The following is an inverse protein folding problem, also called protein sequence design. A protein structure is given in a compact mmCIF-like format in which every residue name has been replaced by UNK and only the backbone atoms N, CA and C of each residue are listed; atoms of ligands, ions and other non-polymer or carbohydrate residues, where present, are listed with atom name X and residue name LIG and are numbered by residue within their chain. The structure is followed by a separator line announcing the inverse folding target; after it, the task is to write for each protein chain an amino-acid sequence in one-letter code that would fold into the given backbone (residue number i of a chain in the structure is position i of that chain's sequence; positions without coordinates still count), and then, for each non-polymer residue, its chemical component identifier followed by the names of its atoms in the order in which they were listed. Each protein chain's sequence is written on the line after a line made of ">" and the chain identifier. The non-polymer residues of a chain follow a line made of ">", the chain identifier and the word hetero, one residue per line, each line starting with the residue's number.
data_IF_565421174330
#
_entry.id   IF_565421174330
#
_cell.length_a   1.000
_cell.length_b   1.000
_cell.length_c   1.000
_cell.angle_alpha   90.00
_cell.angle_beta   90.00
_cell.angle_gamma   90.00
#
_symmetry.space_group_name_H-M   'P 1'
#
loop_
_entity.id
_entity.type
_entity.pdbx_description
1 polymer ?
#
# COMPACT_ATOMS: atom_id res chain seq x y z
N UNK A 1 -15.18 38.38 6.06
CA UNK A 1 -14.87 38.47 4.63
C UNK A 1 -15.81 39.31 4.29
N UNK A 2 -16.88 39.36 4.51
CA UNK A 2 -17.99 40.82 4.09
C UNK A 2 -18.11 41.84 4.51
N UNK A 3 -17.41 42.12 5.27
CA UNK A 3 -16.88 43.08 5.95
C UNK A 3 -15.89 43.86 4.91
N UNK A 4 -14.73 42.80 4.32
CA UNK A 4 -13.63 43.36 4.14
C UNK A 4 -14.23 43.96 2.39
N UNK A 5 -14.94 43.06 1.88
CA UNK A 5 -15.66 43.19 0.67
C UNK A 5 -16.59 44.46 0.49
N UNK A 6 -17.22 44.57 1.26
CA UNK A 6 -18.11 45.67 1.55
C UNK A 6 -17.28 46.92 1.67
N UNK A 7 -15.95 47.07 2.50
CA UNK A 7 -14.90 48.16 2.59
C UNK A 7 -14.19 48.25 1.17
N UNK A 8 -14.48 47.32 0.26
CA UNK A 8 -13.75 47.41 -1.13
C UNK A 8 -15.23 47.94 -2.10
N UNK A 9 -16.45 48.48 -1.43
CA UNK A 9 -16.85 48.34 -2.66
C UNK A 9 -16.94 47.42 -3.46
N UNK A 10 -17.19 46.37 -3.08
CA UNK A 10 -17.45 45.23 -4.32
C UNK A 10 -18.96 43.86 -3.43
N UNK A 11 -20.04 44.99 -3.66
CA UNK A 11 -21.36 43.98 -2.95
C UNK A 11 -21.80 43.14 -3.62
N UNK A 12 -21.14 43.02 -5.00
CA UNK A 12 -21.83 42.00 -5.81
C UNK A 12 -21.09 40.24 -5.29
N UNK A 13 -19.91 40.74 -4.31
CA UNK A 13 -19.56 39.03 -4.04
C UNK A 13 -19.89 39.20 -2.85
N UNK A 14 -20.61 39.38 -2.23
CA UNK A 14 -20.85 39.13 -0.52
C UNK A 14 -21.77 37.72 -0.26
N UNK A 15 -20.95 36.83 -0.08
CA UNK A 15 -21.67 35.52 0.46
C UNK A 15 -22.68 35.63 1.00
N UNK A 16 -23.70 35.60 0.74
CA UNK A 16 -25.01 34.81 1.54
C UNK A 16 -24.88 34.16 2.76
N UNK A 17 -25.38 33.92 4.12
CA UNK A 17 -26.15 33.16 4.68
C UNK A 17 -25.75 31.41 3.97
N UNK A 18 -27.20 31.38 3.24
CA UNK A 18 -27.19 30.27 1.79
C UNK A 18 -25.31 29.71 1.51
N UNK A 19 -25.06 30.21 0.78
CA UNK A 19 -23.94 29.73 -0.01
C UNK A 19 -22.77 29.74 0.93
N UNK A 20 -23.29 30.20 1.82
CA UNK A 20 -21.94 30.00 3.28
C UNK A 20 -22.05 28.57 3.81
N UNK A 21 -23.84 28.32 4.24
CA UNK A 21 -23.86 26.65 4.52
C UNK A 21 -23.57 26.02 3.23
N UNK A 22 -23.87 25.91 2.20
CA UNK A 22 -23.28 25.32 1.14
C UNK A 22 -22.09 24.70 1.17
N UNK A 23 -21.12 25.75 1.40
CA UNK A 23 -19.43 25.73 1.33
C UNK A 23 -19.42 24.92 2.42
N UNK A 24 -19.85 24.63 3.85
CA UNK A 24 -19.67 24.21 4.51
C UNK A 24 -20.37 22.54 4.68
N UNK A 25 -21.29 22.66 3.53
CA UNK A 25 -22.11 21.24 3.68
C UNK A 25 -20.75 20.42 2.43
N UNK A 26 -19.87 21.20 1.49
CA UNK A 26 -19.26 20.76 0.79
C UNK A 26 -17.88 20.42 1.29
N UNK A 27 -17.59 21.21 2.48
CA UNK A 27 -16.43 20.87 3.11
C UNK A 27 -16.45 19.89 4.04
N UNK A 28 -17.59 19.30 4.68
CA UNK A 28 -17.90 18.14 5.24
C UNK A 28 -17.65 16.95 4.15
N UNK A 29 -18.39 16.74 2.86
CA UNK A 29 -18.12 15.96 1.70
C UNK A 29 -17.18 16.07 1.60
N UNK A 30 -15.73 16.97 1.15
CA UNK A 30 -14.79 17.03 0.76
C UNK A 30 -13.69 16.37 2.27
N UNK A 31 -13.83 16.69 2.94
CA UNK A 31 -13.07 16.21 4.21
C UNK A 31 -12.54 15.00 4.58
N UNK A 32 -13.13 13.53 3.90
CA UNK A 32 -12.76 12.55 3.46
C UNK A 32 -11.98 12.28 2.69
N UNK A 33 -12.12 12.93 1.43
CA UNK A 33 -11.27 13.01 0.50
C UNK A 33 -9.59 13.57 0.54
N UNK A 34 -10.18 14.43 1.53
CA UNK A 34 -8.88 15.16 2.22
C UNK A 34 -7.77 13.91 3.29
N UNK A 35 -8.62 13.20 3.80
CA UNK A 35 -8.26 12.41 5.09
C UNK A 35 -7.45 11.13 3.62
N UNK A 36 -8.13 10.55 3.00
CA UNK A 36 -7.85 9.86 2.03
C UNK A 36 -6.47 10.12 1.29
N UNK A 37 -6.01 11.61 0.77
CA UNK A 37 -5.16 11.95 0.25
C UNK A 37 -3.72 12.04 1.12
N UNK A 38 -4.32 12.46 2.27
CA UNK A 38 -3.33 12.43 3.11
C UNK A 38 -2.71 11.25 3.46
N UNK A 39 -3.39 9.74 3.93
CA UNK A 39 -3.16 8.88 3.69
C UNK A 39 -2.29 8.17 2.65
N UNK A 40 -2.55 8.30 1.56
CA UNK A 40 -2.00 8.08 0.29
C UNK A 40 -0.77 8.82 -0.05
N UNK A 41 -0.26 9.86 0.96
CA UNK A 41 0.98 10.89 0.83
C UNK A 41 2.06 10.01 1.59
N UNK A 42 1.26 9.31 3.16
CA UNK A 42 2.31 8.83 3.30
C UNK A 42 3.71 8.01 3.16
N UNK A 43 4.95 8.47 3.60
CA UNK A 43 6.37 8.22 3.32
C UNK A 43 6.37 6.67 3.89
N UNK A 44 6.56 6.50 4.99
CA UNK A 44 6.73 5.81 6.29
C UNK A 44 6.01 4.30 6.38
N UNK A 45 5.01 4.37 5.77
CA UNK A 45 3.72 2.97 6.14
C UNK A 45 3.88 2.73 4.06
N UNK A 46 3.16 1.36 4.46
CA UNK A 46 2.50 1.27 3.25
C UNK A 46 1.78 2.06 3.23
N UNK A 47 1.25 2.26 1.88
CA UNK A 47 0.02 2.99 1.03
C UNK A 47 -0.86 2.36 0.76
N UNK A 48 -0.71 1.34 -0.55
CA UNK A 48 -1.35 0.74 -1.95
C UNK A 48 -2.40 -0.10 -1.39
N UNK A 49 -2.09 -0.68 -0.12
CA UNK A 49 -3.39 -1.49 0.80
C UNK A 49 -4.63 -0.66 0.89
N UNK A 50 -4.30 0.31 1.25
CA UNK A 50 -5.66 1.73 1.45
C UNK A 50 -6.45 2.08 -0.09
N UNK A 51 -6.11 1.80 -0.98
CA UNK A 51 -6.16 2.17 -1.98
C UNK A 51 -8.07 1.89 -2.71
N UNK A 52 -8.14 0.32 -2.53
CA UNK A 52 -9.06 -0.41 -2.34
C UNK A 52 -10.54 0.11 -0.87
N UNK A 53 -10.41 -0.20 -0.22
CA UNK A 53 -10.61 0.37 0.98
C UNK A 53 -11.29 1.74 1.09
N UNK A 54 -10.19 2.33 1.18
CA UNK A 54 -10.55 3.97 0.85
C UNK A 54 -11.57 4.59 -0.34
N UNK A 55 -11.47 3.42 -1.42
CA UNK A 55 -12.24 3.90 -2.64
C UNK A 55 -14.18 3.38 -2.33
N UNK A 56 -14.14 2.62 -1.49
CA UNK A 56 -15.57 2.06 -0.86
C UNK A 56 -15.91 2.81 0.03
N UNK A 57 -14.95 3.25 1.44
CA UNK A 57 -15.21 4.25 2.34
C UNK A 57 -15.72 5.36 1.40
N UNK A 58 -15.13 6.03 0.52
CA UNK A 58 -15.12 7.18 0.12
C UNK A 58 -16.59 7.29 -0.55
N UNK A 59 -16.91 5.96 -1.41
CA UNK A 59 -18.39 5.68 -2.18
C UNK A 59 -19.58 5.66 -1.38
N UNK A 60 -19.15 4.72 0.05
CA UNK A 60 -20.31 5.06 1.11
C UNK A 60 -20.32 6.77 1.57
N UNK A 61 -19.74 6.89 1.89
CA UNK A 61 -19.51 8.19 2.12
C UNK A 61 -20.90 9.32 1.35
N UNK A 62 -20.37 9.01 0.04
CA UNK A 62 -20.66 10.38 -0.71
C UNK A 62 -22.40 9.81 -1.25
N UNK A 63 -22.67 8.03 -1.22
CA UNK A 63 -23.78 8.04 -1.20
C UNK A 63 -24.96 7.67 0.22
N UNK A 64 -24.48 8.85 1.33
CA UNK A 64 -24.55 8.84 2.58
C UNK A 64 -26.27 9.67 2.68
N UNK A 65 -27.37 9.39 3.20
CA UNK A 65 -28.91 9.99 2.65
C UNK A 65 -28.68 10.63 3.86
N UNK A 66 -28.23 10.64 4.61
CA UNK A 66 -28.02 12.20 5.76
C UNK A 66 -27.77 13.79 5.78
N UNK A 67 -27.07 13.42 4.64
CA UNK A 67 -26.55 14.85 4.29
C UNK A 67 -28.13 15.63 3.42
N UNK A 68 -28.81 16.48 3.82
CA UNK A 68 -29.75 17.79 3.38
C UNK A 68 -29.32 17.89 1.89
N UNK A 69 -29.35 17.70 0.84
CA UNK A 69 -28.83 18.15 -0.15
C UNK A 69 -29.61 19.17 -1.00
N UNK A 70 -28.93 20.43 -0.90
CA UNK A 70 -29.66 21.23 -1.67
C UNK A 70 -29.54 21.11 -3.19
N UNK A 71 -30.05 21.71 -4.33
CA UNK A 71 -29.75 21.10 -5.47
C UNK A 71 -28.59 20.95 -6.40
N UNK A 72 -26.89 22.08 -5.70
CA UNK A 72 -25.81 22.42 -5.81
C UNK A 72 -25.32 20.87 -5.64
N UNK A 73 -25.25 20.64 -3.72
CA UNK A 73 -24.88 19.50 -3.48
C UNK A 73 -25.20 18.42 -4.48
N UNK A 74 -26.44 17.98 -5.04
CA UNK A 74 -26.94 16.50 -5.04
C UNK A 74 -26.06 16.71 -6.98
N UNK A 75 -25.91 17.82 -7.18
CA UNK A 75 -25.53 17.59 -8.69
C UNK A 75 -23.93 17.43 -8.49
N UNK A 76 -23.03 18.09 -7.37
CA UNK A 76 -21.93 17.87 -7.11
C UNK A 76 -21.31 15.92 -6.45
N UNK A 77 -22.58 15.53 -5.58
CA UNK A 77 -22.53 14.63 -5.30
C UNK A 77 -22.40 13.52 -6.33
N UNK A 78 -23.74 13.58 -7.54
CA UNK A 78 -24.00 12.69 -8.69
C UNK A 78 -22.42 12.68 -9.30
N UNK A 79 -22.08 14.25 -9.78
CA UNK A 79 -20.55 14.04 -10.42
C UNK A 79 -19.47 12.87 -9.44
N UNK A 80 -19.18 13.33 -8.51
CA UNK A 80 -18.22 12.79 -7.51
C UNK A 80 -18.26 11.49 -8.11
N UNK A 81 -19.39 10.88 -8.01
CA UNK A 81 -20.25 9.45 -8.12
C UNK A 81 -19.36 8.84 -9.42
N UNK A 82 -19.84 9.43 -10.55
CA UNK A 82 -19.53 9.23 -11.94
C UNK A 82 -17.79 9.36 -11.74
N UNK A 83 -17.35 10.50 -11.28
CA UNK A 83 -15.69 10.45 -11.19
C UNK A 83 -14.77 9.14 -10.71
N UNK A 84 -15.54 8.82 -9.49
CA UNK A 84 -15.16 7.68 -8.90
C UNK A 84 -15.28 6.28 -9.91
N UNK A 85 -16.28 5.88 -10.27
CA UNK A 85 -16.67 4.90 -11.12
C UNK A 85 -16.21 4.67 -12.06
N UNK A 86 -16.23 6.19 -13.12
CA UNK A 86 -15.32 6.07 -14.44
C UNK A 86 -14.07 6.32 -14.44
N UNK A 87 -13.37 6.91 -14.10
CA UNK A 87 -11.77 7.63 -13.63
C UNK A 87 -11.14 6.42 -12.38
N UNK A 88 -12.16 6.39 -11.37
CA UNK A 88 -10.52 5.81 -10.19
C UNK A 88 -11.13 4.63 -10.02
N UNK A 89 -11.71 3.44 -10.32
CA UNK A 89 -12.38 2.01 -10.88
C UNK A 89 -11.68 1.69 -11.52
N UNK A 90 -11.29 2.09 -12.67
CA UNK A 90 -10.48 1.43 -14.15
C UNK A 90 -9.10 1.56 -13.86
N UNK A 91 -8.82 2.79 -13.10
CA UNK A 91 -7.27 2.94 -12.98
C UNK A 91 -7.01 1.93 -11.42
N UNK A 92 -7.77 1.56 -11.41
CA UNK A 92 -7.05 0.59 -10.22
C UNK A 92 -6.49 -0.89 -10.94
N UNK A 93 -5.00 -0.96 -10.88
CA UNK A 93 -4.15 -1.77 -11.23
C UNK A 93 -4.25 -3.07 -10.38
N UNK A 94 -4.10 -4.39 -10.92
CA UNK A 94 -4.16 -5.33 -10.12
C UNK A 94 -3.18 -5.54 -9.26
N UNK A 95 -2.34 -4.95 -8.99
CA UNK A 95 -1.12 -4.24 -7.97
C UNK A 95 -2.21 -3.73 -6.48
N UNK A 96 -2.76 -3.08 -6.73
CA UNK A 96 -3.48 -2.29 -5.63
C UNK A 96 -4.76 -3.52 -5.28
N UNK A 97 -4.73 -4.36 -5.85
CA UNK A 97 -5.97 -5.42 -5.92
C UNK A 97 -5.34 -6.26 -4.64
N UNK A 98 -3.83 -6.78 -5.27
CA UNK A 98 -3.16 -7.76 -4.71
C UNK A 98 -2.77 -6.74 -3.81
N UNK A 99 -1.92 -5.63 -3.12
CA UNK A 99 -1.52 -4.87 -2.05
C UNK A 99 -2.95 -5.18 -0.77
N UNK A 100 -4.55 -5.06 -1.34
CA UNK A 100 -5.53 -5.33 -0.18
C UNK A 100 -5.40 -6.64 -0.06
N UNK A 101 -5.44 -7.80 -0.89
CA UNK A 101 -5.64 -8.98 -0.13
C UNK A 101 -4.50 -8.86 0.18
N UNK A 102 -2.89 -8.65 0.40
CA UNK A 102 -2.19 -9.04 1.46
C UNK A 102 -2.26 -8.19 2.77
N UNK A 103 -3.49 -7.25 2.85
CA UNK A 103 -3.49 -7.06 4.11
C UNK A 103 -4.58 -8.24 5.15
N UNK A 104 -3.92 -8.40 6.18
CA UNK A 104 -4.64 -9.77 6.76
C UNK A 104 -6.28 -9.16 7.48
N UNK A 105 -6.31 -7.44 7.36
CA UNK A 105 -7.64 -7.30 7.58
C UNK A 105 -8.65 -7.06 6.72
N UNK A 106 -7.81 -6.81 5.52
CA UNK A 106 -8.98 -6.67 4.37
C UNK A 106 -8.40 -8.44 3.50
N UNK A 107 -7.95 -9.58 3.52
CA UNK A 107 -7.77 -10.70 2.95
C UNK A 107 -9.08 -11.47 2.34
N UNK A 108 -10.24 -10.79 3.02
CA UNK A 108 -11.38 -11.53 3.02
C UNK A 108 -11.86 -11.20 1.78
N UNK A 109 -11.52 -10.16 1.07
CA UNK A 109 -11.99 -9.18 -0.34
C UNK A 109 -13.83 -9.29 0.45
N UNK A 110 -13.99 -8.76 1.20
CA UNK A 110 -15.82 -8.69 1.63
C UNK A 110 -16.43 -7.88 0.14
N UNK A 111 -15.65 -7.02 -0.31
CA UNK A 111 -16.56 -6.28 -1.02
C UNK A 111 -16.05 -6.72 -2.71
N UNK A 112 -15.22 -7.83 -2.62
CA UNK A 112 -15.40 -8.15 -4.32
C UNK A 112 -16.06 -9.12 -4.24
N UNK A 113 -16.59 -9.66 -5.48
CA UNK A 113 -17.19 -10.50 -6.30
C UNK A 113 -16.15 -11.64 -6.14
N UNK A 114 -17.24 -12.96 -5.90
CA UNK A 114 -16.32 -14.08 -6.01
C UNK A 114 -15.30 -14.54 -7.04
N UNK A 115 -15.31 -14.25 -8.33
CA UNK A 115 -14.50 -14.20 -9.39
C UNK A 115 -13.82 -13.09 -9.16
N UNK A 116 -13.86 -12.13 -8.72
CA UNK A 116 -12.61 -11.17 -8.49
C UNK A 116 -11.77 -11.52 -7.36
N UNK A 117 -11.81 -12.08 -6.70
CA UNK A 117 -11.42 -12.64 -5.48
C UNK A 117 -10.52 -13.68 -5.81
N UNK A 118 -11.13 -15.23 -6.89
CA UNK A 118 -10.32 -15.65 -7.65
C UNK A 118 -9.66 -15.46 -8.01
N UNK A 119 -9.57 -14.57 -8.85
CA UNK A 119 -8.49 -13.40 -10.16
C UNK A 119 -7.38 -13.11 -9.18
N UNK A 120 -7.38 -12.18 -7.98
CA UNK A 120 -6.78 -12.14 -7.21
C UNK A 120 -6.18 -12.65 -6.28
N UNK A 121 -6.28 -14.04 -6.21
CA UNK A 121 -6.09 -14.98 -5.68
C UNK A 121 -4.63 -15.66 -6.95
N UNK A 122 -5.47 -15.92 -8.51
CA UNK A 122 -4.30 -16.59 -9.38
C UNK A 122 -3.68 -15.50 -9.67
N UNK A 123 -3.89 -14.30 -9.34
CA UNK A 123 -2.61 -12.84 -9.72
C UNK A 123 -1.48 -13.54 -8.83
N UNK A 124 -2.08 -13.57 -7.64
CA UNK A 124 -0.92 -13.49 -6.10
C UNK A 124 -0.23 -15.18 -6.62
N UNK A 125 -0.28 -15.97 -6.85
CA UNK A 125 0.00 -17.67 -6.95
C UNK A 125 1.20 -17.32 -8.55
N UNK A 126 0.45 -16.79 -9.56
CA UNK A 126 1.40 -16.48 -10.18
C UNK A 126 2.75 -15.18 -9.74
N UNK A 127 2.43 -14.55 -9.03
CA UNK A 127 3.61 -13.64 -8.60
C UNK A 127 4.71 -14.87 -7.67
N UNK A 128 3.60 -15.85 -6.98
CA UNK A 128 4.78 -16.49 -6.10
C UNK A 128 5.68 -17.73 -6.56
N UNK A 129 4.84 -17.76 -7.86
CA UNK A 129 5.60 -18.70 -8.58
C UNK A 129 6.82 -17.91 -9.13
N UNK A 130 6.45 -17.05 -9.72
CA UNK A 130 7.53 -16.23 -11.00
C UNK A 130 8.91 -15.70 -9.38
N UNK A 131 8.53 -15.35 -8.48
CA UNK A 131 9.50 -15.48 -7.21
C UNK A 131 9.96 -16.14 -6.80
N UNK A 132 9.66 -17.33 -6.92
CA UNK A 132 9.99 -18.60 -6.40
C UNK A 132 11.52 -19.22 -7.37
N UNK A 133 10.87 -19.42 -8.88
CA UNK A 133 11.87 -19.28 -9.83
C UNK A 133 13.20 -18.44 -9.84
N UNK A 134 12.68 -16.98 -9.54
CA UNK A 134 14.05 -16.01 -9.06
C UNK A 134 14.36 -16.12 -7.90
N UNK A 135 13.81 -17.28 -6.84
CA UNK A 135 14.99 -17.33 -5.80
C UNK A 135 15.55 -19.01 -5.78
N UNK A 136 14.98 -19.71 -6.96
CA UNK A 136 15.66 -20.84 -7.38
C UNK A 136 16.83 -20.48 -7.95
N UNK A 137 16.59 -19.71 -9.30
CA UNK A 137 17.83 -19.30 -10.18
C UNK A 137 19.07 -17.94 -9.17
N UNK A 138 18.69 -17.50 -8.36
CA UNK A 138 19.93 -17.20 -7.38
C UNK A 138 20.37 -18.08 -6.17
N UNK A 139 20.02 -19.09 -5.98
CA UNK A 139 20.23 -20.40 -5.26
C UNK A 139 20.07 -19.83 -3.84
N UNK A 140 18.46 -19.32 -3.81
CA UNK A 140 18.19 -19.52 -2.51
C UNK A 140 16.90 -20.10 -1.80
N UNK A 141 16.39 -21.35 -2.70
CA UNK A 141 15.95 -22.59 -2.70
C UNK A 141 16.33 -23.95 -3.26
N UNK A 142 16.41 -24.63 -2.22
CA UNK A 142 17.17 -25.98 -2.75
C UNK A 142 16.07 -26.33 -3.95
N UNK A 143 16.91 -27.15 -5.19
CA UNK A 143 16.28 -27.90 -6.55
C UNK A 143 15.45 -29.16 -6.18
N UNK A 144 14.09 -29.06 -6.15
CA UNK A 144 14.12 -30.25 -6.49
C UNK A 144 14.62 -31.30 -7.49
N UNK A 145 15.24 -31.02 -8.35
CA UNK A 145 16.00 -31.81 -9.20
C UNK A 145 17.21 -31.78 -9.14
N UNK A 146 18.15 -31.35 -8.39
CA UNK A 146 19.65 -31.62 -7.80
C UNK A 146 19.20 -32.80 -6.57
N UNK A 147 19.12 -33.92 -6.93
CA UNK A 147 19.91 -34.92 -5.79
C UNK A 147 20.73 -34.25 -5.28
N UNK A 148 20.65 -34.31 -3.42
CA UNK A 148 21.79 -33.94 -3.01
C UNK A 148 23.14 -34.96 -2.83
N UNK A 149 24.14 -34.80 -3.45
CA UNK A 149 25.31 -35.06 -3.40
C UNK A 149 25.32 -35.78 -1.78
N UNK A 150 25.86 -36.71 -1.53
CA UNK A 150 25.79 -37.50 -0.17
C UNK A 150 27.48 -37.06 0.31
N UNK A 151 26.79 -35.73 1.08
CA UNK A 151 27.57 -35.20 2.58
C UNK A 151 27.93 -36.62 3.56
N UNK A 152 29.13 -36.62 3.76
CA UNK A 152 29.53 -37.13 4.71
C UNK A 152 29.74 -36.15 5.74
N UNK A 153 28.44 -36.53 6.65
CA UNK A 153 28.11 -35.32 8.04
C UNK A 153 29.40 -36.65 8.98
N UNK A 154 30.33 -35.68 9.13
CA UNK A 154 31.20 -36.02 10.40
C UNK A 154 30.39 -35.93 11.67
N UNK A 155 29.94 -37.01 12.20
CA UNK A 155 29.30 -37.13 13.07
C UNK A 155 30.15 -36.84 14.59
N UNK A 156 29.98 -35.69 15.07
CA UNK A 156 30.13 -35.58 16.70
C UNK A 156 29.12 -35.81 17.55
N UNK A 157 29.03 -36.50 18.05
CA UNK A 157 28.49 -37.67 19.19
C UNK A 157 28.18 -36.07 20.53
N UNK A 158 26.93 -36.16 20.38
CA UNK A 158 26.28 -35.41 22.10
C UNK A 158 25.20 -35.79 21.67
N UNK A 159 24.34 -36.66 22.93
CA UNK A 159 23.08 -37.06 23.21
C UNK A 159 22.13 -37.95 22.10
N UNK A 160 21.25 -38.22 23.15
CA UNK A 160 20.73 -39.77 22.48
C UNK A 160 19.61 -39.57 22.79
N UNK A 161 18.88 -38.67 22.33
CA UNK A 161 17.54 -38.27 22.43
C UNK A 161 17.05 -37.82 20.60
N UNK A 162 17.78 -38.24 19.63
CA UNK A 162 17.00 -37.46 18.37
C UNK A 162 16.52 -38.69 17.45
N UNK A 163 16.26 -40.16 17.95
CA UNK A 163 15.59 -40.84 17.43
C UNK A 163 14.05 -40.56 16.88
N UNK A 164 13.47 -39.47 17.93
CA UNK A 164 11.87 -39.18 17.93
C UNK A 164 12.15 -38.21 16.30
N UNK A 165 13.06 -37.54 15.72
CA UNK A 165 12.81 -36.48 14.78
C UNK A 165 12.34 -37.60 13.86
N UNK A 166 12.56 -38.57 13.35
CA UNK A 166 12.18 -39.17 12.33
C UNK A 166 10.46 -39.50 12.53
N UNK A 167 10.05 -40.04 13.79
CA UNK A 167 8.79 -39.74 13.73
C UNK A 167 7.29 -39.14 13.66
N UNK A 168 8.18 -37.72 14.79
CA UNK A 168 7.72 -36.69 14.15
C UNK A 168 7.50 -35.48 13.28
N UNK A 169 7.98 -36.33 12.42
CA UNK A 169 7.72 -35.44 10.93
C UNK A 169 8.48 -34.93 10.55
N UNK A 170 9.66 -34.83 10.38
CA UNK A 170 11.01 -34.12 10.07
C UNK A 170 11.08 -33.64 8.53
N UNK A 171 10.08 -32.30 8.56
CA UNK A 171 10.58 -31.58 7.00
C UNK A 171 10.54 -32.26 6.58
N UNK A 172 9.32 -32.96 5.65
CA UNK A 172 8.60 -32.58 4.35
C UNK A 172 8.63 -31.35 3.82
N UNK A 173 9.95 -30.64 3.39
CA UNK A 173 9.91 -30.30 2.35
C UNK A 173 8.36 -29.26 1.51
N UNK A 174 7.80 -28.02 1.99
CA UNK A 174 6.73 -27.46 2.51
C UNK A 174 6.47 -27.92 0.70
N UNK A 175 5.77 -28.86 0.58
CA UNK A 175 4.69 -28.73 -0.45
C UNK A 175 4.28 -27.20 -0.93
N UNK A 176 5.06 -26.35 -2.28
CA UNK A 176 5.20 -25.09 -2.77
C UNK A 176 3.48 -24.77 -2.72
N UNK A 177 2.79 -26.02 -3.45
CA UNK A 177 1.34 -26.05 -3.97
C UNK A 177 0.65 -24.82 -3.24
N UNK A 178 0.57 -25.04 -2.20
CA UNK A 178 0.05 -23.26 -1.33
C UNK A 178 0.25 -22.29 -0.58
N UNK A 179 1.52 -21.85 -0.57
CA UNK A 179 1.72 -20.23 0.44
C UNK A 179 0.63 -19.84 0.67
N UNK A 180 0.20 -19.44 -0.28
CA UNK A 180 -1.45 -18.49 -0.19
C UNK A 180 -2.55 -19.26 0.45
N UNK A 181 -2.58 -20.54 0.69
CA UNK A 181 -3.90 -21.04 1.33
C UNK A 181 -3.48 -20.88 2.51
N UNK A 182 -2.07 -21.33 3.32
CA UNK A 182 -1.26 -21.41 4.16
C UNK A 182 -1.65 -20.11 4.79
N UNK A 183 -1.36 -18.85 3.93
CA UNK A 183 -1.62 -17.42 4.19
C UNK A 183 -3.43 -17.19 5.07
N UNK A 184 -4.04 -17.52 4.10
CA UNK A 184 -5.44 -17.92 4.20
C UNK A 184 -6.16 -18.33 5.85
N UNK A 185 -5.15 -19.30 5.91
CA UNK A 185 -5.30 -19.89 7.09
C UNK A 185 -4.74 -19.56 8.39
N UNK A 186 -3.67 -18.98 8.47
CA UNK A 186 -3.27 -17.90 9.40
C UNK A 186 -3.99 -16.75 9.89
N UNK A 187 -4.72 -15.98 8.49
CA UNK A 187 -5.11 -15.11 8.69
C UNK A 187 -6.53 -15.04 9.33
N UNK A 188 -7.08 -16.38 9.24
CA UNK A 188 -8.19 -16.84 9.94
C UNK A 188 -8.26 -17.29 11.06
N UNK A 189 -7.22 -17.38 11.16
CA UNK A 189 -6.57 -18.03 12.80
C UNK A 189 -6.34 -16.84 13.79
N UNK A 190 -5.38 -16.18 13.59
CA UNK A 190 -4.76 -14.74 14.12
C UNK A 190 -5.90 -13.91 14.22
N UNK A 191 -7.13 -13.68 13.99
CA UNK A 191 -7.80 -12.78 13.87
C UNK A 191 -7.03 -11.33 12.96
N UNK A 192 -8.28 -10.51 12.84
CA UNK A 192 -8.24 -9.52 11.96
C UNK A 192 -7.37 -8.35 12.64
N UNK A 193 -6.71 -8.52 13.19
CA UNK A 193 -6.20 -7.22 14.16
C UNK A 193 -5.07 -6.52 14.00
N UNK A 194 -4.49 -7.27 12.54
CA UNK A 194 -2.90 -6.49 12.23
C UNK A 194 -3.35 -5.32 11.78
N UNK A 195 -2.63 -4.00 12.33
CA UNK A 195 -3.24 -2.40 12.08
C UNK A 195 -2.24 -2.27 10.76
N UNK A 196 -2.29 -1.46 9.95
CA UNK A 196 -1.41 -0.73 9.29
C UNK A 196 -0.11 -0.79 9.28
N UNK A 197 0.36 -0.10 10.79
CA UNK A 197 1.55 0.43 11.10
C UNK A 197 2.47 -0.92 11.45
N UNK A 198 1.50 -1.81 11.53
CA UNK A 198 2.47 -3.24 12.41
C UNK A 198 2.14 -4.26 11.05
N UNK A 199 1.98 -3.92 9.89
CA UNK A 199 1.74 -4.67 8.95
C UNK A 199 3.40 -5.41 7.97
N UNK A 200 4.22 -4.86 8.14
CA UNK A 200 5.50 -4.91 7.76
C UNK A 200 6.23 -6.05 8.91
N UNK A 201 5.64 -5.55 10.09
CA UNK A 201 6.47 -6.31 11.22
C UNK A 201 5.77 -7.83 11.24
N UNK A 202 4.58 -7.82 11.11
CA UNK A 202 3.82 -9.20 10.88
C UNK A 202 4.36 -9.95 9.39
N UNK A 203 4.36 -9.05 8.48
CA UNK A 203 5.21 -10.20 7.44
C UNK A 203 6.56 -10.24 7.63
N UNK A 204 7.43 -9.82 8.30
CA UNK A 204 8.65 -10.01 8.86
C UNK A 204 8.70 -11.21 9.95
N UNK A 205 7.87 -11.28 10.60
CA UNK A 205 7.46 -12.66 11.58
C UNK A 205 7.35 -13.63 10.93
N UNK A 206 6.10 -13.74 10.06
CA UNK A 206 5.73 -14.72 9.18
C UNK A 206 6.99 -15.06 8.03
N UNK A 207 8.49 -14.79 8.10
CA UNK A 207 9.18 -14.50 6.82
C UNK A 207 9.40 -16.40 6.52
N UNK A 208 9.57 -16.51 8.22
CA UNK A 208 10.17 -17.84 7.85
C UNK A 208 9.00 -19.20 7.52
N UNK A 209 7.45 -18.33 7.89
CA UNK A 209 6.80 -19.55 7.61
C UNK A 209 5.94 -19.58 5.79
N UNK A 210 6.40 -18.55 5.95
CA UNK A 210 5.95 -17.77 4.21
C UNK A 210 7.15 -16.96 3.79
N UNK A 211 8.54 -17.68 3.30
CA UNK A 211 9.52 -17.08 2.63
C UNK A 211 9.01 -16.63 1.16
N UNK A 212 8.57 -17.16 0.34
CA UNK A 212 8.29 -16.70 -1.20
C UNK A 212 6.99 -15.23 -0.93
N UNK A 213 5.82 -15.96 -0.37
CA UNK A 213 5.02 -14.62 -0.35
C UNK A 213 5.43 -13.87 0.25
N UNK A 214 6.18 -13.83 1.67
CA UNK A 214 6.80 -12.42 2.13
C UNK A 214 7.51 -11.73 1.87
N UNK A 215 8.66 -11.84 0.09
CA UNK A 215 9.20 -11.10 -0.76
C UNK A 215 8.10 -10.75 -1.38
N UNK A 216 7.25 -10.88 -2.05
CA UNK A 216 6.48 -10.93 -2.90
C UNK A 216 5.61 -9.67 -2.56
N UNK A 217 5.18 -9.89 -1.01
CA UNK A 217 4.14 -8.90 -0.63
C UNK A 217 5.17 -7.79 -0.24
N UNK A 218 6.73 -7.48 0.16
CA UNK A 218 7.44 -6.57 0.18
C UNK A 218 8.10 -5.88 -0.96
N UNK A 219 7.80 -6.43 -2.00
CA UNK A 219 7.69 -6.28 -3.68
C UNK A 219 6.28 -4.81 -3.80
N UNK A 220 5.14 -5.63 -3.58
CA UNK A 220 3.84 -5.36 -3.95
C UNK A 220 3.91 -3.59 -2.59
N UNK A 221 4.05 -4.21 -1.14
CA UNK A 221 3.35 -2.44 -0.47
C UNK A 221 5.26 -1.71 -0.47
N UNK A 222 5.89 -1.79 -0.79
CA UNK A 222 6.94 -1.25 -0.99
C UNK A 222 6.34 0.06 -2.24
N UNK A 223 5.41 -0.17 -3.05
CA UNK A 223 4.83 0.24 -3.99
C UNK A 223 3.80 1.26 -3.56
N UNK A 224 4.26 3.26 -3.61
CA UNK A 224 3.27 3.88 -2.83
C UNK A 224 2.25 4.17 -3.69
N UNK A 225 1.11 4.50 -3.14
CA UNK A 225 0.00 4.73 -3.46
C UNK A 225 -0.14 6.13 -4.50
N UNK A 226 0.71 7.45 -4.25
CA UNK A 226 0.83 8.35 -4.36
C UNK A 226 2.30 8.91 -4.93
N UNK A 227 2.50 9.55 -6.15
CA UNK A 227 3.94 10.39 -7.05
C UNK A 227 3.77 11.76 -5.45
N UNK A 228 3.22 11.97 -4.56
CA UNK A 228 3.90 12.63 -3.30
C UNK A 228 5.06 12.89 -3.42
N UNK A 229 5.47 11.79 -3.05
CA UNK A 229 6.34 11.52 -2.24
C UNK A 229 7.55 12.38 -3.06
N UNK A 230 7.66 11.74 -4.30
CA UNK A 230 8.68 12.15 -5.61
C UNK A 230 8.42 13.93 -5.63
N UNK A 231 6.80 14.59 -6.08
CA UNK A 231 6.84 15.50 -5.77
C UNK A 231 7.18 16.43 -5.24
N UNK A 232 7.21 16.12 -3.40
CA UNK A 232 7.64 16.80 -2.88
C UNK A 232 9.24 17.22 -2.59
N UNK A 233 9.92 16.16 -3.05
CA UNK A 233 11.30 16.45 -3.33
C UNK A 233 11.56 17.33 -4.74
N UNK A 234 11.06 17.31 -5.79
CA UNK A 234 11.07 18.44 -6.43
C UNK A 234 10.49 19.11 -6.63
N UNK A 235 9.38 19.53 -5.57
CA UNK A 235 8.91 21.18 -5.36
C UNK A 235 10.08 21.72 -4.10
N UNK A 236 10.69 21.26 -3.60
CA UNK A 236 12.13 21.17 -2.76
C UNK A 236 12.98 21.98 -3.79
N UNK A 237 13.69 21.16 -4.22
CA UNK A 237 14.26 21.10 -5.41
C UNK A 237 14.28 22.36 -6.86
N UNK A 238 12.96 22.32 -6.79
CA UNK A 238 12.18 23.37 -7.79
C UNK A 238 12.76 24.45 -7.50
N UNK A 239 12.73 24.93 -5.90
CA UNK A 239 13.32 26.70 -5.42
C UNK A 239 14.85 26.42 -6.05
N UNK A 240 15.32 25.27 -5.45
CA UNK A 240 17.05 25.30 -5.38
C UNK A 240 17.42 25.45 -7.07
N UNK A 241 16.99 24.79 -8.35
CA UNK A 241 17.14 24.73 -9.07
C UNK A 241 16.43 25.85 -10.55
N UNK A 242 16.26 26.70 -9.40
CA UNK A 242 15.42 27.91 -10.49
C UNK A 242 15.94 28.85 -11.30
N UNK A 243 15.28 28.28 -12.71
CA UNK A 243 16.18 28.97 -13.59
C UNK A 243 16.96 30.61 -13.91
N UNK A 244 16.37 31.34 -12.89
CA UNK A 244 17.07 32.63 -12.98
C UNK A 244 17.68 32.84 -12.30
N UNK A 245 18.42 31.81 -12.08
CA UNK A 245 19.76 32.09 -11.53
C UNK A 245 20.81 30.71 -10.89
N UNK A 246 20.34 29.94 -11.79
CA UNK A 246 21.49 28.69 -11.48
C UNK A 246 21.48 27.85 -12.81
N UNK A 247 22.82 28.03 -13.88
CA UNK A 247 23.01 27.20 -14.96
C UNK A 247 23.22 25.84 -14.84
N UNK A 248 22.73 24.87 -13.81
CA UNK A 248 22.79 23.39 -12.99
C UNK A 248 22.48 22.92 -15.19
N UNK A 249 23.39 22.37 -15.48
CA UNK A 249 23.32 20.67 -16.16
C UNK A 249 22.33 19.78 -15.19
N UNK A 250 21.36 19.13 -16.34
CA UNK A 250 20.54 18.15 -15.76
C UNK A 250 21.04 16.70 -15.09
N UNK A 251 22.53 16.97 -15.47
CA UNK A 251 23.18 15.67 -14.79
C UNK A 251 23.65 16.02 -13.43
N UNK A 252 23.88 17.11 -12.87
CA UNK A 252 24.34 17.28 -11.93
C UNK A 252 23.17 17.64 -10.85
N UNK A 253 22.12 18.19 -11.81
CA UNK A 253 20.23 17.94 -10.87
C UNK A 253 20.35 16.96 -10.07
N UNK A 254 20.87 15.78 -11.01
CA UNK A 254 20.17 14.32 -10.88
C UNK A 254 20.44 13.95 -10.01
N UNK A 255 22.36 13.70 -9.74
CA UNK A 255 23.35 13.57 -8.77
C UNK A 255 22.90 14.33 -7.42
N UNK A 256 22.45 15.46 -7.69
CA UNK A 256 22.36 16.11 -6.30
C UNK A 256 21.07 15.70 -5.45
N UNK A 257 19.93 15.70 -6.17
CA UNK A 257 18.12 15.31 -6.10
C UNK A 257 18.77 13.89 -5.03
N UNK A 258 19.87 12.99 -5.58
CA UNK A 258 19.61 11.74 -4.97
C UNK A 258 20.75 11.68 -4.31
N UNK A 259 22.07 12.95 -3.81
CA UNK A 259 22.59 12.68 -2.72
C UNK A 259 21.91 13.68 -1.69
N UNK A 260 21.15 14.19 -1.57
CA UNK A 260 19.67 14.65 -1.16
C UNK A 260 19.04 13.94 -0.86
N UNK A 261 18.15 13.14 -1.29
CA UNK A 261 17.24 11.73 -0.59
C UNK A 261 18.18 11.27 0.10
N UNK A 262 19.01 10.73 0.02
CA UNK A 262 20.57 9.79 0.70
C UNK A 262 20.41 10.08 1.64
N UNK A 263 21.41 11.61 1.59
CA UNK A 263 21.60 11.93 3.25
C UNK A 263 20.05 12.32 4.24
N UNK A 264 18.87 12.33 3.92
CA UNK A 264 17.79 12.68 4.11
C UNK A 264 17.60 11.42 4.92
N UNK A 265 17.37 10.03 4.32
CA UNK A 265 17.72 9.08 4.35
C UNK A 265 18.30 8.38 5.80
N UNK A 266 19.70 8.86 5.82
CA UNK A 266 20.89 8.51 6.55
C UNK A 266 20.13 9.24 7.79
N UNK A 267 20.21 10.57 7.86
CA UNK A 267 20.12 11.06 9.14
C UNK A 267 18.66 10.64 10.05
N UNK A 268 17.93 10.14 9.01
CA UNK A 268 16.30 9.33 9.72
C UNK A 268 16.50 8.16 10.32
N UNK A 269 17.26 7.58 9.97
CA UNK A 269 18.16 5.96 10.47
C UNK A 269 18.60 6.39 11.49
N UNK A 270 19.66 7.10 11.75
CA UNK A 270 20.46 7.67 12.76
C UNK A 270 19.80 8.32 14.24
N UNK A 271 18.95 9.08 13.67
CA UNK A 271 17.72 9.83 14.24
C UNK A 271 16.86 8.34 15.35
N UNK A 272 16.53 7.42 14.39
CA UNK A 272 16.08 6.09 15.03
C UNK A 272 17.03 4.98 16.08
N UNK A 273 18.25 5.40 15.90
CA UNK A 273 19.32 4.09 16.51
C UNK A 273 19.93 4.94 18.17
#
# INVERSE_FOLDING_TARGET
>A
INELLSSKGQDDLLISEAEASEMVALIKILTPFNKAIKLFEMEKQPTIQHVVPQYFVLKSHVEDPQLLDSLPIAKFRSLLLSQLQDKYLPNISERHKIGSFLWPRCSALAFYSAEEREMVKSSVRRLVQEQEEVMRRRGLLPDPSLQPAPQKKRCTRLSSDDDYSSILGGEKESDVADEVDKYLFIVQTSGNGVRSADLLQWWKDKSTDLPVLSRVVRMILATPASSSASERIFSVAGRLISPRRNCLSPEIVDVMLFLFHYLKKKAARAAVS
#
